data_IF_042088591316
#
_entry.id   IF_042088591316
#
_cell.length_a   1.000
_cell.length_b   1.000
_cell.length_c   1.000
_cell.angle_alpha   90.00
_cell.angle_beta   90.00
_cell.angle_gamma   90.00
#
_symmetry.space_group_name_H-M   'P 1'
#
loop_
_entity.id
_entity.type
_entity.pdbx_description
1 polymer ?
#
# COMPACT_ATOMS: atom_id res chain seq x y z
N UNK A 1 -27.69 22.00 -13.75
CA UNK A 1 -27.08 21.12 -12.60
C UNK A 1 -25.60 21.55 -12.80
N UNK A 2 -24.91 22.35 -11.41
CA UNK A 2 -23.34 22.82 -11.63
C UNK A 2 -22.72 22.02 -11.61
N UNK A 3 -21.28 21.81 -12.21
CA UNK A 3 -20.47 20.15 -11.87
C UNK A 3 -19.90 20.21 -10.52
N UNK A 4 -19.62 19.16 -9.88
CA UNK A 4 -18.86 19.36 -8.79
C UNK A 4 -17.32 18.99 -8.98
N UNK A 5 -16.48 19.94 -9.23
CA UNK A 5 -15.39 19.91 -9.13
C UNK A 5 -13.91 19.45 -8.09
N UNK A 6 -12.97 18.94 -8.57
CA UNK A 6 -11.91 18.70 -7.19
C UNK A 6 -11.62 20.07 -6.47
N UNK A 7 -11.39 19.51 -5.40
CA UNK A 7 -10.82 21.05 -4.73
C UNK A 7 -9.30 21.72 -4.98
N UNK A 8 -9.46 22.91 -5.13
CA UNK A 8 -8.18 24.01 -5.62
C UNK A 8 -7.03 23.10 -5.09
N UNK A 9 -6.51 22.50 -3.99
CA UNK A 9 -5.14 22.30 -3.19
C UNK A 9 -5.27 21.09 -4.03
N UNK A 10 -5.96 20.33 -5.00
CA UNK A 10 -5.32 18.96 -5.59
C UNK A 10 -5.13 19.21 -7.21
N UNK A 11 -5.18 20.90 -7.18
CA UNK A 11 -4.66 21.08 -8.49
C UNK A 11 -3.14 20.52 -9.10
N UNK A 12 -2.83 20.75 -7.90
CA UNK A 12 -1.08 20.61 -8.79
C UNK A 12 -0.74 18.98 -8.26
N UNK A 13 -1.52 18.18 -7.45
CA UNK A 13 -0.75 17.25 -7.11
C UNK A 13 -1.12 16.06 -8.17
N UNK A 14 0.17 14.93 -8.28
CA UNK A 14 0.83 14.32 -9.14
C UNK A 14 1.61 13.15 -8.55
N UNK A 15 0.90 12.35 -7.73
CA UNK A 15 1.75 11.02 -7.20
C UNK A 15 1.18 10.15 -8.26
N UNK A 16 1.25 9.89 -9.35
CA UNK A 16 0.98 8.59 -11.04
C UNK A 16 1.54 7.88 -11.12
N UNK A 17 1.99 6.81 -9.71
CA UNK A 17 2.71 5.56 -9.93
C UNK A 17 1.52 4.85 -10.81
N UNK A 18 0.10 4.82 -10.01
CA UNK A 18 -0.83 4.25 -10.81
C UNK A 18 -1.66 5.28 -11.83
N UNK A 19 -1.26 6.09 -12.88
CA UNK A 19 -1.56 6.90 -13.83
C UNK A 19 -1.85 6.65 -14.87
N UNK A 20 -2.66 7.42 -15.41
CA UNK A 20 -2.84 7.15 -17.05
C UNK A 20 -2.29 5.83 -18.14
N UNK A 21 -0.75 6.08 -17.39
CA UNK A 21 0.26 4.08 -18.14
C UNK A 21 -0.68 3.02 -17.96
N UNK A 22 -0.85 3.00 -16.03
CA UNK A 22 -1.27 2.23 -15.57
C UNK A 22 -2.54 1.53 -16.36
N UNK A 23 -3.54 2.65 -16.93
CA UNK A 23 -4.88 2.14 -17.57
C UNK A 23 -4.54 1.16 -18.84
N UNK A 24 -3.16 1.93 -19.56
CA UNK A 24 -3.41 1.18 -20.91
C UNK A 24 -2.45 -0.43 -20.75
N UNK A 25 -1.48 -0.91 -19.43
CA UNK A 25 -1.05 -2.01 -18.92
C UNK A 25 -2.05 -2.14 -18.89
N UNK A 26 -3.37 -1.85 -17.87
CA UNK A 26 -4.29 -2.98 -17.36
C UNK A 26 -5.19 -3.71 -18.55
N UNK A 27 -5.43 -2.25 -19.81
CA UNK A 27 -6.10 -2.74 -21.10
C UNK A 27 -5.22 -4.16 -21.74
N UNK A 28 -4.17 -4.19 -21.46
CA UNK A 28 -2.96 -5.06 -22.24
C UNK A 28 -2.98 -6.42 -21.94
N UNK A 29 -3.16 -6.31 -20.06
CA UNK A 29 -3.19 -7.81 -19.15
C UNK A 29 -4.46 -8.43 -19.39
N UNK A 30 -5.98 -7.67 -19.66
CA UNK A 30 -6.84 -7.65 -20.05
C UNK A 30 -7.27 -8.21 -21.60
N UNK A 31 -6.61 -8.08 -21.91
CA UNK A 31 -6.42 -8.83 -23.33
C UNK A 31 -5.67 -10.05 -23.32
N UNK A 32 -4.96 -10.07 -22.74
CA UNK A 32 -4.32 -11.72 -21.84
C UNK A 32 -2.38 -11.33 -22.37
N UNK A 33 -2.21 -10.21 -22.63
CA UNK A 33 -1.03 -10.06 -22.75
C UNK A 33 -0.18 -9.67 -21.29
N UNK A 34 1.19 -10.35 -20.94
CA UNK A 34 2.02 -10.23 -19.99
C UNK A 34 2.64 -8.91 -19.85
N UNK A 35 2.04 -7.93 -19.07
CA UNK A 35 3.07 -6.79 -18.99
C UNK A 35 3.82 -7.08 -17.24
N UNK A 36 5.59 -6.69 -17.82
CA UNK A 36 6.46 -6.74 -16.87
C UNK A 36 6.54 -5.32 -16.12
N UNK A 37 5.65 -5.45 -14.88
CA UNK A 37 5.80 -4.00 -14.14
C UNK A 37 6.90 -3.60 -13.16
N UNK A 38 7.58 -2.94 -13.67
CA UNK A 38 9.00 -2.25 -13.36
C UNK A 38 8.31 -0.80 -12.78
N UNK A 39 7.32 -0.10 -12.86
CA UNK A 39 6.83 0.67 -11.84
C UNK A 39 6.31 0.96 -10.44
N UNK A 40 7.06 -0.18 -10.24
CA UNK A 40 6.08 -0.74 -8.48
C UNK A 40 7.30 -1.36 -7.21
N UNK A 41 7.86 -0.91 -6.25
CA UNK A 41 8.65 -1.09 -5.68
C UNK A 41 7.46 -2.23 -4.43
N UNK A 42 6.63 -3.42 -5.48
CA UNK A 42 6.01 -4.10 -4.47
C UNK A 42 6.69 -5.49 -4.57
N UNK A 43 7.08 -5.88 -3.35
CA UNK A 43 8.03 -7.26 -3.33
C UNK A 43 7.46 -8.30 -3.38
N UNK A 44 5.89 -8.82 -3.09
CA UNK A 44 5.19 -9.84 -3.42
C UNK A 44 5.16 -10.69 -4.34
N UNK A 45 4.95 -9.72 -5.81
CA UNK A 45 4.88 -10.03 -7.13
C UNK A 45 6.32 -10.66 -7.61
N UNK A 46 7.01 -10.46 -7.16
CA UNK A 46 8.28 -10.64 -7.51
C UNK A 46 8.77 -12.11 -6.51
N UNK A 47 7.90 -12.73 -5.74
CA UNK A 47 8.72 -13.91 -5.36
C UNK A 47 9.12 -13.75 -3.59
N UNK A 48 9.00 -12.28 -2.91
CA UNK A 48 9.79 -11.86 -1.35
C UNK A 48 8.57 -11.93 -0.84
N UNK A 49 8.28 -13.03 0.08
CA UNK A 49 7.71 -13.21 1.40
C UNK A 49 8.60 -12.54 2.87
N UNK A 50 7.11 -12.39 3.50
CA UNK A 50 7.63 -12.13 5.05
C UNK A 50 8.23 -13.14 5.52
N UNK A 51 9.41 -12.51 6.45
CA UNK A 51 9.81 -13.71 7.43
C UNK A 51 8.88 -14.11 8.33
N UNK A 52 9.03 -15.74 8.78
CA UNK A 52 8.11 -16.62 9.16
C UNK A 52 7.53 -15.60 11.00
N UNK A 53 8.70 -15.44 11.51
CA UNK A 53 8.84 -14.08 12.66
C UNK A 53 7.97 -13.37 12.76
N UNK A 54 7.85 -12.64 11.79
CA UNK A 54 6.99 -11.38 11.73
C UNK A 54 5.37 -12.06 11.83
N UNK A 55 5.47 -12.95 10.80
CA UNK A 55 3.87 -13.56 10.86
C UNK A 55 3.17 -14.32 12.07
N UNK A 56 4.11 -14.97 12.52
CA UNK A 56 4.13 -15.31 13.83
C UNK A 56 3.31 -14.62 14.60
N UNK A 57 4.36 -13.36 15.09
CA UNK A 57 4.21 -12.52 15.78
C UNK A 57 2.56 -12.18 15.69
N UNK A 58 2.40 -11.28 14.23
CA UNK A 58 1.33 -10.45 14.17
C UNK A 58 0.31 -11.45 14.28
N UNK A 59 0.14 -12.94 14.22
CA UNK A 59 -0.91 -13.82 14.27
C UNK A 59 -1.70 -13.67 15.77
N UNK A 60 0.02 -14.44 16.91
CA UNK A 60 -0.20 -14.37 17.79
C UNK A 60 -0.78 -12.86 18.72
N UNK A 61 -0.56 -11.92 18.11
CA UNK A 61 -1.24 -10.75 18.82
C UNK A 61 -2.32 -10.10 18.33
N UNK A 62 -2.83 -10.75 17.66
CA UNK A 62 -4.40 -10.29 16.62
C UNK A 62 -5.16 -10.18 17.79
N UNK A 63 -5.55 -11.46 17.97
CA UNK A 63 -6.76 -11.28 19.42
C UNK A 63 -6.69 -10.36 20.37
N UNK A 64 -5.86 -9.92 20.59
CA UNK A 64 -5.71 -8.28 21.58
C UNK A 64 -5.61 -7.22 21.23
N UNK A 65 -5.24 -7.36 19.31
CA UNK A 65 -5.05 -5.84 18.75
C UNK A 65 -6.10 -4.90 17.95
N UNK A 66 -6.92 -5.65 18.71
CA UNK A 66 -8.79 -4.98 18.00
C UNK A 66 -9.28 -3.46 18.65
N UNK A 67 -8.50 -3.08 19.36
CA UNK A 67 -8.83 -2.28 20.20
C UNK A 67 -8.13 -0.42 19.19
N UNK A 68 -8.35 0.52 19.66
CA UNK A 68 -7.35 1.13 19.47
C UNK A 68 -6.37 1.66 20.60
N UNK A 69 -5.30 2.19 19.63
CA UNK A 69 -3.69 2.24 20.53
C UNK A 69 -3.66 3.89 20.33
N UNK A 70 -2.58 4.29 21.26
CA UNK A 70 -2.30 5.92 21.41
C UNK A 70 -2.03 6.32 19.83
N UNK A 71 -2.24 7.17 19.96
CA UNK A 71 -2.06 8.13 18.72
C UNK A 71 -1.09 8.19 17.71
N UNK A 72 0.25 7.76 18.81
CA UNK A 72 1.67 8.16 18.16
C UNK A 72 2.17 6.42 18.00
N UNK A 73 0.83 5.11 18.38
CA UNK A 73 1.37 3.80 18.33
C UNK A 73 1.61 2.84 19.14
N UNK A 74 2.03 1.67 18.95
CA UNK A 74 2.26 1.19 20.48
C UNK A 74 3.40 1.13 20.88
N UNK A 75 3.08 1.21 22.18
CA UNK A 75 4.67 1.69 23.33
C UNK A 75 5.91 0.91 22.65
N UNK A 76 5.76 -0.42 23.05
CA UNK A 76 6.65 -1.30 23.13
C UNK A 76 7.28 -1.78 21.45
N UNK A 77 6.51 -1.23 20.48
CA UNK A 77 6.68 -1.10 18.71
C UNK A 77 8.14 0.37 18.67
N UNK A 78 7.34 1.49 19.34
CA UNK A 78 8.36 2.57 19.68
C UNK A 78 9.27 2.28 19.87
N UNK A 79 9.63 1.65 21.33
CA UNK A 79 10.86 1.27 21.90
C UNK A 79 11.96 0.36 21.33
N UNK A 80 11.35 -0.45 20.34
CA UNK A 80 11.70 -1.27 19.38
C UNK A 80 12.52 -0.36 18.85
N UNK A 81 11.52 0.47 18.03
CA UNK A 81 12.42 1.13 16.92
C UNK A 81 13.50 2.86 17.16
N UNK A 82 13.83 2.65 18.54
CA UNK A 82 14.52 3.53 18.78
C UNK A 82 16.00 2.61 19.67
N UNK A 83 15.59 1.47 19.89
CA UNK A 83 16.67 0.62 20.31
C UNK A 83 17.83 0.42 18.96
#
# INVERSE_FOLDING_TARGET
>A
MSPIEKSRKLENVCYDIRGPVLKEAKRLEEEGNKVLKLNIGNPAPFGFEAPDEILVDVIRNLPTAQGYCDSKGLYSARKAIVQ
#
